data_IF_444785726862
#
_entry.id   IF_444785726862
#
_cell.length_a   1.000
_cell.length_b   1.000
_cell.length_c   1.000
_cell.angle_alpha   90.00
_cell.angle_beta   90.00
_cell.angle_gamma   90.00
#
_symmetry.space_group_name_H-M   'P 1'
#
loop_
_entity.id
_entity.type
_entity.pdbx_description
1 polymer ?
#
# COMPACT_ATOMS: atom_id res chain seq x y z
N UNK A 1 46.30 5.24 -40.10
CA UNK A 1 46.28 3.97 -39.47
C UNK A 1 44.38 4.78 -39.36
N UNK A 2 42.95 3.75 -39.24
CA UNK A 2 42.33 4.01 -39.25
C UNK A 2 42.06 3.49 -37.83
N UNK A 3 42.03 4.47 -36.80
CA UNK A 3 41.45 3.99 -35.37
C UNK A 3 40.13 3.33 -34.88
N UNK A 4 40.19 2.12 -34.89
CA UNK A 4 38.93 1.66 -34.91
C UNK A 4 37.61 2.30 -34.03
N UNK A 5 36.99 2.88 -34.53
CA UNK A 5 35.34 3.35 -33.99
C UNK A 5 34.90 1.45 -32.79
N UNK A 6 34.94 0.58 -33.37
CA UNK A 6 34.24 -0.79 -32.94
C UNK A 6 35.18 -0.99 -31.39
N UNK A 7 36.45 -0.77 -31.15
CA UNK A 7 37.03 -0.67 -30.26
C UNK A 7 36.50 0.40 -28.84
N UNK A 8 36.13 1.82 -29.41
CA UNK A 8 35.39 2.65 -28.25
C UNK A 8 34.13 2.19 -27.96
N UNK A 9 32.77 1.33 -28.86
CA UNK A 9 31.98 0.96 -28.70
C UNK A 9 31.82 -0.19 -27.57
N UNK A 10 32.72 -1.20 -28.06
CA UNK A 10 33.30 -2.32 -27.16
C UNK A 10 33.75 -1.88 -25.24
N UNK A 11 34.56 -0.67 -25.58
CA UNK A 11 34.69 -0.30 -24.37
C UNK A 11 33.47 0.53 -23.80
N UNK A 12 32.74 1.18 -24.40
CA UNK A 12 31.14 1.58 -24.19
C UNK A 12 30.42 0.67 -22.94
N UNK A 13 29.89 -0.29 -24.01
CA UNK A 13 29.77 -1.41 -23.83
C UNK A 13 29.51 -2.27 -22.32
N UNK A 14 31.44 -2.47 -22.44
CA UNK A 14 31.47 -3.22 -21.15
C UNK A 14 31.59 -2.24 -19.55
N UNK A 15 31.74 -0.79 -19.98
CA UNK A 15 31.49 0.23 -18.48
C UNK A 15 29.69 0.06 -18.39
N UNK A 16 28.72 0.50 -19.22
CA UNK A 16 27.82 0.22 -19.08
C UNK A 16 26.96 -1.16 -17.91
N UNK A 17 27.51 -2.48 -18.66
CA UNK A 17 27.42 -3.40 -17.96
C UNK A 17 27.97 -3.78 -16.32
N UNK A 18 29.39 -2.84 -16.06
CA UNK A 18 29.82 -2.94 -15.40
C UNK A 18 29.08 -1.98 -13.76
N UNK A 19 28.50 -0.85 -14.48
CA UNK A 19 27.47 -0.30 -13.76
C UNK A 19 26.22 -1.09 -13.16
N UNK A 20 25.52 -1.52 -14.45
CA UNK A 20 24.32 -2.00 -14.04
C UNK A 20 24.64 -3.56 -13.30
N UNK A 21 25.78 -4.36 -13.07
CA UNK A 21 26.07 -5.24 -11.89
C UNK A 21 26.44 -4.40 -10.42
N UNK A 22 27.46 -3.77 -10.50
CA UNK A 22 27.63 -2.56 -9.33
C UNK A 22 26.24 -2.23 -8.49
N UNK A 23 25.20 -1.51 -9.16
CA UNK A 23 23.89 -0.72 -8.97
C UNK A 23 22.79 -2.16 -8.21
N UNK A 24 23.13 -3.55 -8.92
CA UNK A 24 22.54 -4.91 -8.93
C UNK A 24 22.84 -5.51 -7.31
N UNK A 25 24.05 -5.27 -7.04
CA UNK A 25 24.95 -5.52 -6.16
C UNK A 25 24.35 -4.73 -4.67
N UNK A 26 24.39 -3.86 -4.79
CA UNK A 26 24.33 -2.72 -3.76
C UNK A 26 22.35 -2.81 -3.36
N UNK A 27 21.54 -3.11 -4.25
CA UNK A 27 20.67 -3.18 -3.94
C UNK A 27 19.95 -4.65 -3.00
N UNK A 28 20.67 -5.59 -2.62
CA UNK A 28 20.70 -6.85 -2.10
C UNK A 28 21.30 -6.52 -0.62
N UNK A 29 21.84 -5.43 0.27
CA UNK A 29 22.24 -5.43 1.01
C UNK A 29 21.25 -4.51 1.87
N UNK A 30 19.88 -5.08 2.67
CA UNK A 30 19.45 -4.44 3.75
C UNK A 30 18.28 -5.47 4.32
N UNK A 31 18.98 -6.54 4.70
CA UNK A 31 18.18 -8.10 5.49
C UNK A 31 18.98 -7.72 6.84
N UNK A 32 17.57 -7.07 7.54
CA UNK A 32 17.08 -7.82 9.10
C UNK A 32 18.34 -7.79 10.03
N UNK A 33 18.30 -6.80 11.25
CA UNK A 33 18.68 -7.56 12.64
C UNK A 33 18.30 -6.67 13.17
N UNK A 34 17.22 -7.37 14.14
CA UNK A 34 16.94 -6.89 16.07
C UNK A 34 15.76 -5.93 16.21
N UNK A 35 14.44 -6.57 16.78
CA UNK A 35 14.92 -7.27 17.95
C UNK A 35 13.57 -8.37 18.11
N UNK A 36 13.30 -8.99 18.89
CA UNK A 36 12.47 -9.75 19.59
C UNK A 36 12.31 -9.49 21.05
N UNK A 37 11.10 -8.70 21.76
CA UNK A 37 11.18 -8.78 22.90
C UNK A 37 10.09 -9.16 23.30
N UNK A 38 10.08 -10.22 24.25
CA UNK A 38 9.60 -11.29 24.56
C UNK A 38 8.60 -10.36 25.80
N UNK A 39 7.20 -10.72 26.23
CA UNK A 39 6.94 -10.27 27.36
C UNK A 39 6.07 -11.68 27.23
N UNK A 40 6.19 -11.87 29.25
CA UNK A 40 5.92 -13.37 29.69
C UNK A 40 4.70 -12.15 30.04
N UNK A 41 3.62 -12.95 30.02
CA UNK A 41 2.24 -13.00 31.16
C UNK A 41 2.56 -13.61 32.20
N UNK A 42 2.51 -12.85 33.69
CA UNK A 42 2.52 -13.21 34.94
C UNK A 42 0.63 -14.04 35.53
N UNK A 43 1.20 -15.54 35.76
CA UNK A 43 0.11 -16.18 36.27
C UNK A 43 0.51 -16.03 37.99
N UNK A 44 -0.55 -15.69 38.59
CA UNK A 44 -0.19 -15.52 40.02
C UNK A 44 -2.00 -16.45 40.82
N UNK A 45 -1.71 -17.80 40.90
CA UNK A 45 -3.21 -18.48 41.45
C UNK A 45 -2.25 -19.05 42.74
N UNK A 46 -2.62 -18.81 43.77
CA UNK A 46 -2.53 -18.87 45.28
C UNK A 46 -3.45 -19.97 45.45
N UNK A 47 -3.37 -21.34 46.18
CA UNK A 47 -3.85 -22.21 47.26
C UNK A 47 -5.31 -22.97 47.20
N UNK A 48 -5.39 -23.99 47.98
CA UNK A 48 -5.23 -24.51 49.12
C UNK A 48 -5.73 -25.48 49.00
N UNK A 49 -5.43 -27.03 49.58
CA UNK A 49 -6.18 -28.12 50.32
C UNK A 49 -6.52 -29.15 49.05
N UNK A 50 -6.33 -30.37 49.80
CA UNK A 50 -5.55 -31.14 50.90
C UNK A 50 -6.28 -32.60 50.84
N UNK A 51 -5.53 -33.79 51.03
CA UNK A 51 -5.28 -35.33 51.56
C UNK A 51 -5.79 -35.87 50.58
N UNK A 52 -5.50 -37.37 51.05
CA UNK A 52 -6.01 -38.87 50.51
C UNK A 52 -5.53 -39.90 50.13
N UNK A 53 -4.98 -40.50 50.59
CA UNK A 53 -4.35 -41.65 50.51
C UNK A 53 -4.93 -43.27 49.57
N UNK A 54 -4.25 -44.10 49.02
CA UNK A 54 -4.75 -45.60 48.74
C UNK A 54 -5.42 -45.56 47.58
N UNK A 55 -4.88 -46.54 46.42
CA UNK A 55 -5.16 -47.78 46.25
C UNK A 55 -6.72 -48.70 45.93
N UNK A 56 -6.78 -48.68 45.30
CA UNK A 56 -7.55 -50.10 44.49
C UNK A 56 -8.01 -50.01 43.20
N UNK A 57 -7.88 -51.29 42.37
CA UNK A 57 -8.35 -52.27 41.20
C UNK A 57 -10.31 -51.67 41.40
N UNK A 58 -10.81 -51.25 40.81
CA UNK A 58 -11.76 -52.37 40.16
C UNK A 58 -12.54 -52.02 38.36
N UNK A 59 -12.74 -53.36 38.22
CA UNK A 59 -13.32 -53.27 36.66
C UNK A 59 -14.41 -53.06 36.89
N UNK A 60 -15.37 -52.68 35.99
CA UNK A 60 -16.83 -52.58 35.62
C UNK A 60 -17.39 -52.03 34.35
N UNK A 61 -17.42 -52.67 33.42
CA UNK A 61 -18.19 -51.94 32.09
C UNK A 61 -19.83 -51.61 32.51
N UNK A 62 -19.79 -50.61 31.52
CA UNK A 62 -20.86 -50.30 31.45
C UNK A 62 -21.23 -49.34 29.84
N UNK A 63 -21.99 -50.07 28.83
CA UNK A 63 -21.64 -49.75 27.66
C UNK A 63 -22.98 -48.39 27.59
N UNK A 64 -21.19 -47.72 26.21
CA UNK A 64 -21.97 -46.13 25.86
C UNK A 64 -22.11 -46.25 24.48
N UNK A 65 -22.95 -45.85 23.59
CA UNK A 65 -23.56 -45.84 22.52
C UNK A 65 -21.92 -45.06 21.68
N UNK A 66 -21.89 -45.51 20.55
CA UNK A 66 -20.66 -44.89 19.19
C UNK A 66 -20.60 -43.67 19.27
N UNK A 67 -19.40 -42.97 19.45
CA UNK A 67 -20.30 -41.28 19.01
C UNK A 67 -20.44 -41.06 17.61
N UNK A 68 -21.26 -40.88 17.01
CA UNK A 68 -21.04 -40.09 15.66
C UNK A 68 -20.16 -39.91 14.82
N UNK A 69 -19.93 -39.75 13.41
CA UNK A 69 -18.72 -40.07 12.29
C UNK A 69 -18.75 -38.35 12.47
N UNK A 70 -17.63 -37.76 12.82
CA UNK A 70 -16.98 -35.89 12.70
C UNK A 70 -17.29 -35.74 11.09
N UNK A 71 -17.81 -34.28 10.85
CA UNK A 71 -18.10 -33.92 9.48
C UNK A 71 -16.40 -34.26 8.64
N UNK A 72 -16.60 -34.31 7.48
CA UNK A 72 -15.02 -34.09 7.04
C UNK A 72 -14.76 -32.80 7.17
N UNK A 73 -13.50 -32.87 7.33
CA UNK A 73 -12.67 -31.75 7.40
C UNK A 73 -12.59 -30.94 6.60
N UNK A 74 -13.34 -29.94 6.00
CA UNK A 74 -12.90 -28.90 4.92
C UNK A 74 -11.60 -28.63 4.98
N UNK A 75 -10.60 -28.41 4.17
CA UNK A 75 -9.55 -27.87 4.66
C UNK A 75 -10.00 -26.59 4.42
N UNK A 76 -9.61 -25.59 5.28
CA UNK A 76 -9.37 -24.24 5.27
C UNK A 76 -9.39 -23.63 4.04
N UNK A 77 -10.85 -23.23 3.46
CA UNK A 77 -10.69 -22.60 2.45
C UNK A 77 -10.16 -20.82 2.27
N UNK A 78 -8.61 -20.97 2.15
CA UNK A 78 -7.88 -19.60 1.92
C UNK A 78 -8.58 -18.96 0.99
N UNK A 79 -9.92 -18.12 1.39
CA UNK A 79 -10.07 -17.46 0.55
C UNK A 79 -9.05 -16.21 0.46
N UNK A 80 -8.13 -16.02 -0.57
CA UNK A 80 -7.58 -15.31 -0.94
C UNK A 80 -8.19 -13.88 -0.72
N UNK A 81 -8.37 -13.05 0.06
CA UNK A 81 -9.22 -12.02 0.14
C UNK A 81 -7.99 -10.91 -0.74
N UNK A 82 -8.96 -10.80 -2.31
CA UNK A 82 -8.06 -9.90 -3.07
C UNK A 82 -8.09 -8.16 -2.63
N UNK A 83 -7.54 -7.73 -1.49
CA UNK A 83 -7.74 -6.66 -1.07
C UNK A 83 -6.09 -6.49 -0.77
N UNK A 84 -6.06 -5.19 -1.61
CA UNK A 84 -4.66 -4.35 -1.74
C UNK A 84 -4.98 -2.95 -0.50
N UNK A 85 -4.34 -3.53 0.78
CA UNK A 85 -4.69 -2.31 1.77
C UNK A 85 -3.14 -1.36 1.66
N UNK A 86 -3.31 -0.09 1.29
CA UNK A 86 -2.23 1.25 1.05
C UNK A 86 -1.27 0.77 2.24
N UNK A 87 -1.63 0.54 3.18
CA UNK A 87 -0.47 -0.37 4.11
C UNK A 87 0.74 -0.77 4.64
N UNK A 88 0.30 -1.84 3.39
CA UNK A 88 0.94 -3.14 3.58
C UNK A 88 1.67 -2.74 2.43
N UNK A 89 2.01 -1.83 1.53
CA UNK A 89 2.45 -1.55 0.79
C UNK A 89 3.67 -0.21 1.26
N UNK A 90 3.07 0.31 2.46
CA UNK A 90 4.03 1.27 3.49
C UNK A 90 3.87 2.44 3.17
N UNK A 91 2.25 2.70 2.89
CA UNK A 91 1.77 3.82 2.95
C UNK A 91 1.82 4.11 5.05
N UNK A 92 2.11 5.37 5.48
CA UNK A 92 2.00 5.58 6.74
C UNK A 92 0.56 5.83 6.98
N UNK A 93 -0.02 7.09 6.28
CA UNK A 93 -1.61 7.62 7.07
C UNK A 93 -1.49 8.02 7.88
N UNK A 94 -0.30 9.19 8.10
CA UNK A 94 0.05 10.27 8.96
C UNK A 94 -0.44 11.42 8.80
N UNK A 95 -0.73 11.97 7.68
CA UNK A 95 -1.73 13.01 6.46
C UNK A 95 -0.08 14.04 6.26
N UNK A 96 1.27 13.68 6.70
CA UNK A 96 1.92 14.67 6.49
C UNK A 96 3.28 13.88 5.57
N UNK A 97 3.72 12.45 5.56
CA UNK A 97 4.04 11.76 4.83
C UNK A 97 3.60 11.61 3.48
N UNK A 98 4.51 11.51 2.57
CA UNK A 98 4.02 10.96 1.14
C UNK A 98 3.79 9.93 0.81
N UNK A 99 2.36 9.38 0.38
CA UNK A 99 2.12 8.04 0.30
C UNK A 99 1.54 7.81 -0.56
N UNK A 100 2.22 8.34 -2.05
CA UNK A 100 2.02 8.36 -3.30
C UNK A 100 2.07 7.43 -4.37
N UNK A 101 3.45 6.61 -3.54
CA UNK A 101 4.72 5.32 -3.69
C UNK A 101 3.63 4.31 -3.10
N UNK A 102 3.03 4.16 -2.16
CA UNK A 102 2.59 2.99 -1.69
C UNK A 102 0.98 3.26 -2.22
N UNK A 103 0.55 4.01 -2.62
CA UNK A 103 -0.77 4.03 -2.83
C UNK A 103 -0.72 3.41 -4.69
N UNK A 104 0.34 3.61 -5.19
CA UNK A 104 0.85 3.52 -6.86
C UNK A 104 0.86 1.71 -6.47
N UNK A 105 2.15 1.75 -5.58
CA UNK A 105 2.18 -0.30 -5.67
C UNK A 105 1.11 -1.14 -5.10
N UNK A 106 -0.06 -0.61 -4.40
CA UNK A 106 -1.48 -1.12 -3.93
C UNK A 106 -2.50 -1.19 -4.91
N UNK A 107 -1.79 -0.48 -5.82
CA UNK A 107 -3.09 0.17 -7.31
C UNK A 107 -2.32 -1.05 -8.28
N UNK A 108 -0.96 -1.26 -8.78
CA UNK A 108 -0.04 -1.72 -9.66
C UNK A 108 -0.56 -3.42 -9.35
N UNK A 109 -0.05 -3.83 -7.72
CA UNK A 109 -0.71 -4.78 -7.37
C UNK A 109 -2.47 -5.31 -7.71
N UNK A 110 -3.37 -4.49 -7.30
CA UNK A 110 -4.76 -4.76 -7.81
C UNK A 110 -4.86 -4.67 -8.79
N UNK A 111 -4.73 -4.23 -9.88
CA UNK A 111 -4.83 -4.65 -11.36
C UNK A 111 -4.37 -5.63 -11.73
N UNK A 112 -3.72 -6.48 -11.58
CA UNK A 112 -3.43 -7.72 -12.18
C UNK A 112 -4.46 -8.86 -11.51
N UNK A 113 -5.06 -8.71 -10.53
CA UNK A 113 -6.12 -9.46 -9.64
C UNK A 113 -7.34 -9.13 -10.04
N UNK A 114 -8.18 -10.15 -11.03
CA UNK A 114 -10.00 -10.01 -11.14
C UNK A 114 -10.71 -10.09 -10.16
N UNK A 115 -11.29 -8.87 -9.58
CA UNK A 115 -12.09 -8.46 -8.63
C UNK A 115 -11.57 -8.12 -7.54
N UNK A 116 -10.49 -7.42 -7.71
CA UNK A 116 -9.57 -6.51 -6.35
C UNK A 116 -10.16 -5.21 -5.80
N UNK A 117 -10.19 -5.16 -4.79
CA UNK A 117 -10.13 -3.97 -3.95
C UNK A 117 -8.47 -3.63 -3.05
N UNK A 118 -8.68 -2.29 -3.81
CA UNK A 118 -7.34 -1.35 -3.20
C UNK A 118 -8.15 -0.76 -2.20
N UNK A 119 -7.98 -0.50 -0.96
CA UNK A 119 -8.35 -0.43 0.28
C UNK A 119 -7.74 0.92 0.94
N UNK A 120 -8.29 2.16 1.07
CA UNK A 120 -7.89 3.20 1.90
C UNK A 120 -8.20 3.56 3.08
N UNK A 121 -7.63 2.72 4.28
CA UNK A 121 -8.58 2.82 5.55
C UNK A 121 -8.91 4.00 6.26
N UNK A 122 -10.08 3.48 6.86
CA UNK A 122 -10.58 4.49 7.79
C UNK A 122 -9.65 4.93 9.06
N UNK A 123 -9.81 6.09 9.60
CA UNK A 123 -9.16 6.32 10.78
C UNK A 123 -7.87 6.97 10.42
N UNK A 124 -7.27 6.78 8.84
CA UNK A 124 -5.45 7.19 8.18
C UNK A 124 -6.26 8.66 7.68
N UNK A 125 -5.09 9.63 7.67
CA UNK A 125 -4.90 10.32 6.24
C UNK A 125 -3.87 10.30 5.41
N UNK A 126 -3.89 10.21 4.04
CA UNK A 126 -2.86 9.62 3.15
C UNK A 126 -2.74 10.99 2.29
N UNK A 127 -2.06 11.87 2.74
CA UNK A 127 -1.18 12.52 1.75
C UNK A 127 -0.47 11.70 0.31
N UNK A 128 -1.53 12.47 -0.77
CA UNK A 128 -1.08 12.13 -1.77
C UNK A 128 -0.74 13.11 -2.55
N UNK A 129 0.76 13.53 -3.77
CA UNK A 129 0.73 14.19 -4.41
C UNK A 129 0.48 13.49 -5.79
N UNK A 130 0.10 13.96 -6.92
CA UNK A 130 -0.30 14.42 -7.65
C UNK A 130 0.35 13.04 -8.88
N UNK A 131 -0.64 11.91 -9.08
CA UNK A 131 -0.21 10.45 -9.20
C UNK A 131 -1.61 10.02 -10.49
N UNK A 132 -0.85 8.99 -11.51
CA UNK A 132 -1.62 8.47 -12.59
C UNK A 132 -1.91 7.20 -12.08
N UNK A 133 -2.74 6.63 -11.99
CA UNK A 133 -3.14 5.81 -11.71
C UNK A 133 -3.63 4.67 -12.79
N UNK A 134 -2.80 3.80 -13.84
CA UNK A 134 -2.87 3.64 -14.75
C UNK A 134 -2.98 2.33 -15.04
N UNK A 135 -4.09 1.95 -16.44
CA UNK A 135 -4.19 0.40 -16.46
C UNK A 135 -2.99 -0.36 -17.58
N UNK A 136 -3.48 -1.43 -18.26
CA UNK A 136 -5.11 -1.42 -18.04
C UNK A 136 -5.13 -2.61 -16.53
N UNK A 137 -6.41 -3.15 -16.22
CA UNK A 137 -6.38 -3.64 -15.16
C UNK A 137 -7.52 -4.79 -15.16
N UNK A 138 -7.59 -6.16 -14.56
CA UNK A 138 -8.38 -6.99 -14.60
C UNK A 138 -9.85 -5.91 -14.29
N UNK A 139 -10.97 -6.83 -14.55
CA UNK A 139 -12.43 -6.89 -14.21
C UNK A 139 -13.09 -6.29 -13.07
N UNK A 140 -13.76 -5.42 -12.50
CA UNK A 140 -14.31 -5.08 -11.25
C UNK A 140 -13.23 -4.85 -10.22
N UNK A 141 -12.27 -4.21 -10.74
CA UNK A 141 -11.46 -3.33 -9.84
C UNK A 141 -12.25 -1.86 -8.92
N UNK A 142 -11.78 -2.31 -7.66
CA UNK A 142 -12.56 -1.55 -6.80
C UNK A 142 -11.81 -0.99 -5.75
N UNK A 143 -11.59 0.90 -5.96
CA UNK A 143 -10.76 1.66 -4.90
C UNK A 143 -11.96 1.90 -4.05
N UNK A 144 -11.64 1.46 -2.82
CA UNK A 144 -12.54 2.39 -2.06
C UNK A 144 -11.69 2.83 -0.59
N UNK A 145 -12.26 3.85 -0.81
CA UNK A 145 -11.59 5.53 0.56
C UNK A 145 -12.57 5.51 1.60
N UNK A 146 -12.45 4.95 2.42
CA UNK A 146 -12.85 4.80 3.74
C UNK A 146 -11.96 5.81 4.90
N UNK A 147 -10.87 5.99 4.58
CA UNK A 147 -10.01 6.96 4.95
C UNK A 147 -10.19 8.22 4.74
N UNK A 148 -8.97 8.80 4.63
CA UNK A 148 -8.88 10.57 4.05
C UNK A 148 -7.61 10.48 2.91
N UNK A 149 -7.90 10.74 2.10
CA UNK A 149 -7.00 11.57 0.68
C UNK A 149 -6.87 12.79 0.91
N UNK A 150 -5.42 13.28 1.25
CA UNK A 150 -5.24 14.80 1.27
C UNK A 150 -4.48 15.35 0.06
N UNK A 151 -4.61 16.23 -0.74
CA UNK A 151 -3.72 16.65 -1.57
C UNK A 151 -2.66 17.44 -0.72
N UNK A 152 -1.70 18.04 -1.56
CA UNK A 152 -0.37 18.76 -1.02
C UNK A 152 -0.95 20.13 -0.81
N UNK A 153 -1.08 20.68 0.27
CA UNK A 153 -1.98 22.28 0.54
C UNK A 153 -1.06 23.23 -0.52
N UNK A 154 0.28 23.11 -1.09
CA UNK A 154 1.13 24.13 -1.17
C UNK A 154 1.26 24.64 -2.64
N UNK A 155 0.82 25.96 -3.10
CA UNK A 155 1.35 26.26 -4.34
C UNK A 155 2.59 26.00 -4.90
N UNK A 156 3.06 24.96 -5.91
CA UNK A 156 3.99 24.66 -6.15
C UNK A 156 4.39 23.46 -5.95
N UNK A 157 3.96 22.91 -4.71
CA UNK A 157 4.54 21.21 -4.30
C UNK A 157 4.03 20.29 -5.28
N UNK A 158 3.59 20.61 -6.38
CA UNK A 158 2.53 19.87 -7.46
C UNK A 158 3.69 19.91 -8.54
N UNK A 159 4.30 18.94 -8.66
CA UNK A 159 5.61 18.81 -9.92
C UNK A 159 4.85 19.75 -11.46
N UNK A 160 6.35 20.12 -11.87
CA UNK A 160 6.24 21.11 -12.86
C UNK A 160 6.04 20.32 -14.12
N UNK A 161 5.49 19.50 -14.31
CA UNK A 161 5.59 18.89 -15.27
C UNK A 161 3.89 18.39 -15.67
N UNK A 162 2.96 18.76 -16.29
CA UNK A 162 2.28 18.19 -17.02
C UNK A 162 0.98 17.99 -16.69
N UNK A 163 0.87 17.47 -15.23
CA UNK A 163 -0.25 16.74 -14.32
C UNK A 163 -0.96 18.30 -13.88
N UNK A 164 -2.15 18.73 -14.29
CA UNK A 164 -2.72 19.44 -13.65
C UNK A 164 -4.00 18.76 -12.42
N UNK A 165 -3.71 17.52 -12.96
CA UNK A 165 -4.74 16.13 -12.15
C UNK A 165 -4.25 16.29 -10.70
N UNK A 166 -5.32 15.99 -9.69
CA UNK A 166 -4.26 15.67 -8.56
C UNK A 166 -4.44 14.03 -8.44
N UNK A 167 -5.09 13.30 -8.79
CA UNK A 167 -5.43 11.84 -8.95
C UNK A 167 -6.08 11.49 -10.31
N UNK A 168 -5.35 10.85 -11.13
CA UNK A 168 -5.71 10.29 -12.55
C UNK A 168 -5.55 9.43 -13.14
N UNK A 169 -7.00 8.73 -13.24
CA UNK A 169 -7.19 7.56 -13.77
C UNK A 169 -6.92 7.52 -14.91
N UNK A 170 -6.33 6.69 -16.06
CA UNK A 170 -5.50 6.41 -17.08
C UNK A 170 -5.86 5.16 -17.64
N UNK A 171 -6.40 4.71 -18.81
CA UNK A 171 -6.75 3.42 -18.99
C UNK A 171 -7.25 2.22 -18.78
N UNK A 172 -8.32 2.85 -17.80
CA UNK A 172 -8.62 1.22 -16.86
C UNK A 172 -10.82 1.62 -17.33
N UNK A 173 -11.15 0.18 -17.57
CA UNK A 173 -12.56 -0.05 -17.56
C UNK A 173 -13.12 -0.79 -16.43
N UNK A 174 -14.21 -0.90 -16.58
CA UNK A 174 -15.46 -1.27 -15.33
C UNK A 174 -14.49 -1.56 -13.92
N UNK A 175 -14.55 -0.25 -13.87
CA UNK A 175 -13.50 0.03 -12.22
C UNK A 175 -14.89 0.90 -11.39
N UNK A 176 -14.45 0.69 -9.95
CA UNK A 176 -15.69 1.19 -8.95
C UNK A 176 -14.85 2.29 -8.05
N UNK A 177 -14.81 3.75 -7.79
CA UNK A 177 -14.98 4.20 -6.69
C UNK A 177 -16.08 4.02 -5.67
N UNK A 178 -15.66 3.56 -4.44
CA UNK A 178 -16.39 3.55 -3.22
C UNK A 178 -16.13 4.26 -1.97
N UNK A 179 -16.74 4.03 -0.96
CA UNK A 179 -15.96 4.04 0.46
C UNK A 179 -16.82 5.22 1.38
N UNK A 180 -16.65 5.57 2.59
CA UNK A 180 -17.73 6.25 3.35
C UNK A 180 -16.19 7.52 3.33
N UNK A 181 -15.40 7.50 2.81
CA UNK A 181 -14.25 8.15 3.58
C UNK A 181 -14.22 9.54 3.13
N UNK A 182 -13.02 10.64 2.82
CA UNK A 182 -12.88 11.72 2.26
C UNK A 182 -11.83 12.01 0.93
N UNK A 183 -12.14 12.95 0.27
CA UNK A 183 -11.12 13.24 -0.74
C UNK A 183 -10.72 14.66 -0.59
N UNK A 184 -10.09 15.08 0.52
CA UNK A 184 -9.65 16.74 0.24
C UNK A 184 -8.54 17.36 -0.75
N UNK A 185 -9.15 17.51 -1.56
CA UNK A 185 -8.05 18.39 -2.70
C UNK A 185 -7.36 19.94 -1.93
N UNK A 186 -7.63 20.12 -0.70
CA UNK A 186 -6.67 21.31 -0.04
C UNK A 186 -7.10 22.61 -0.99
N UNK A 187 -7.88 22.78 -1.88
CA UNK A 187 -8.07 23.58 -3.14
C UNK A 187 -8.35 25.32 -2.39
N UNK A 188 -8.00 25.70 -0.79
CA UNK A 188 -8.49 26.49 -1.20
C UNK A 188 -7.23 27.51 -0.93
N UNK A 189 -5.98 27.28 -0.66
CA UNK A 189 -4.72 28.25 -1.48
C UNK A 189 -4.56 28.31 -2.85
N UNK A 190 -5.11 27.49 -3.43
CA UNK A 190 -5.18 27.91 -5.14
C UNK A 190 -6.04 28.65 -5.72
N UNK A 191 -7.40 28.68 -5.03
CA UNK A 191 -8.30 29.94 -5.22
C UNK A 191 -8.43 31.49 -4.90
N UNK A 192 -7.40 31.45 -3.80
CA UNK A 192 -7.22 32.86 -3.18
C UNK A 192 -6.06 34.06 -4.05
N UNK A 193 -6.60 34.71 -4.99
CA UNK A 193 -6.21 35.58 -5.57
C UNK A 193 -4.67 36.59 -4.88
N UNK A 194 -4.92 36.29 -3.72
CA UNK A 194 -3.91 36.94 -2.99
C UNK A 194 -2.39 36.54 -2.79
N UNK A 195 -3.17 34.96 -2.67
CA UNK A 195 -1.75 34.17 -2.21
C UNK A 195 -0.89 33.80 -3.78
N UNK A 196 -2.02 33.98 -4.53
CA UNK A 196 -1.61 33.40 -5.96
C UNK A 196 -0.40 34.42 -6.49
N UNK A 197 -0.80 36.11 -6.21
CA UNK A 197 -0.21 37.12 -6.65
C UNK A 197 1.12 37.47 -5.92
N UNK A 198 1.28 36.97 -4.47
CA UNK A 198 2.30 36.70 -3.73
C UNK A 198 3.38 35.48 -4.13
N UNK A 199 2.80 34.64 -4.47
CA UNK A 199 3.42 33.41 -4.88
C UNK A 199 3.91 33.66 -6.57
N UNK A 200 3.32 34.23 -7.24
CA UNK A 200 3.73 34.63 -8.21
C UNK A 200 5.03 35.61 -8.45
N UNK A 201 5.04 36.65 -8.34
CA UNK A 201 6.24 37.35 -7.41
C UNK A 201 7.38 36.44 -6.96
N UNK A 202 7.54 35.62 -6.59
CA UNK A 202 8.77 34.72 -5.99
C UNK A 202 8.86 33.84 -6.60
N UNK A 203 8.15 33.25 -7.97
CA UNK A 203 8.12 32.04 -7.87
C UNK A 203 8.48 32.34 -9.70
N UNK A 204 9.45 32.48 -10.64
CA UNK A 204 9.53 32.45 -11.81
C UNK A 204 8.26 31.81 -13.02
N UNK A 205 7.59 30.68 -12.45
CA UNK A 205 6.51 29.67 -12.80
C UNK A 205 5.48 29.49 -11.75
N UNK A 206 4.80 29.57 -12.33
CA UNK A 206 3.31 29.10 -11.78
C UNK A 206 2.11 28.79 -12.73
N UNK A 207 1.70 27.19 -12.68
CA UNK A 207 0.87 27.24 -14.01
C UNK A 207 -0.26 28.31 -13.80
N UNK A 208 -1.07 28.54 -14.74
CA UNK A 208 -1.97 29.33 -14.79
C UNK A 208 -3.21 28.55 -15.13
N UNK A 209 -3.63 27.21 -14.62
CA UNK A 209 -4.72 26.10 -14.20
C UNK A 209 -4.31 25.88 -12.54
N UNK A 210 -5.67 25.91 -12.20
CA UNK A 210 -6.33 25.56 -11.04
C UNK A 210 -6.52 24.14 -10.60
N UNK A 211 -6.06 23.06 -9.66
CA UNK A 211 -5.99 22.31 -9.53
C UNK A 211 -6.97 21.39 -9.33
N UNK A 212 -7.31 20.86 -10.49
CA UNK A 212 -8.88 20.23 -11.16
C UNK A 212 -9.07 18.40 -10.63
N UNK A 213 -9.48 18.73 -9.44
CA UNK A 213 -9.88 16.91 -9.51
C UNK A 213 -10.84 16.61 -10.52
N UNK A 214 -10.18 16.10 -11.78
CA UNK A 214 -11.14 15.58 -12.65
C UNK A 214 -10.85 13.96 -12.77
N UNK A 215 -12.18 13.29 -12.81
CA UNK A 215 -12.28 12.06 -13.36
C UNK A 215 -12.57 12.35 -14.83
N UNK A 216 -11.40 12.06 -15.41
CA UNK A 216 -12.02 11.47 -16.73
C UNK A 216 -11.66 10.15 -17.37
N UNK A 217 -13.05 9.94 -17.24
CA UNK A 217 -13.08 8.18 -17.88
C UNK A 217 -12.79 8.17 -19.37
N UNK A 218 -11.32 8.06 -19.71
CA UNK A 218 -11.52 7.89 -21.07
C UNK A 218 -11.47 5.80 -21.74
#
# INVERSE_FOLDING_TARGET
MKKSKSSSLLILLLILVLIFVITFSTISVEARKHQTKKNKPHNKHKKDNKGGNNNNNNNNNSNSPCPSPVPPHQPPSSSVSNIFNVLSFGAKGDGVSDDSKALLAAWEGACKVSGATVIVPSKYKFLIKPIILQGPCMPHLIFQIDGTLLAPPKIGSWQKYNLFQWIYFKWINNFTIQGTGVVDGQGSNWWCLSQVYNTQKKSKYIPDMKPTFLLTVN
#
